data_IF_594951871830
#
_entry.id   IF_594951871830
#
_cell.length_a   1.000
_cell.length_b   1.000
_cell.length_c   1.000
_cell.angle_alpha   90.00
_cell.angle_beta   90.00
_cell.angle_gamma   90.00
#
_symmetry.space_group_name_H-M   'P 1'
#
loop_
_entity.id
_entity.type
_entity.pdbx_description
1 polymer ?
#
# COMPACT_ATOMS: atom_id res chain seq x y z
N UNK A 1 23.96 12.67 14.34
CA UNK A 1 25.01 11.74 13.71
C UNK A 1 23.94 10.72 12.84
N UNK A 2 23.88 11.18 11.82
CA UNK A 2 22.76 10.78 10.75
C UNK A 2 23.36 9.07 10.39
N UNK A 3 22.49 8.10 10.93
CA UNK A 3 22.29 6.74 10.64
C UNK A 3 21.81 6.77 9.01
N UNK A 4 23.15 6.56 7.99
CA UNK A 4 22.83 6.47 7.09
C UNK A 4 21.87 4.65 6.95
N UNK A 5 20.98 4.77 6.49
CA UNK A 5 20.48 3.29 6.42
C UNK A 5 20.68 2.88 5.16
N UNK A 6 21.18 1.62 4.95
CA UNK A 6 21.16 1.34 3.26
C UNK A 6 19.67 1.19 2.93
N UNK A 7 19.59 2.11 2.19
CA UNK A 7 18.37 1.81 0.92
C UNK A 7 18.26 0.66 0.19
N UNK A 8 17.26 -0.28 1.12
CA UNK A 8 17.40 -1.96 0.04
C UNK A 8 16.75 -1.85 -1.45
N UNK A 9 17.01 -0.58 -2.47
CA UNK A 9 16.11 -0.71 -3.16
C UNK A 9 16.40 -1.54 -4.29
N UNK A 10 15.34 -2.30 -4.69
CA UNK A 10 15.23 -2.99 -6.00
C UNK A 10 15.86 -2.97 -6.91
N UNK A 11 16.33 -3.15 -7.57
CA UNK A 11 16.63 -3.35 -9.10
C UNK A 11 15.48 -3.23 -10.24
N UNK A 12 14.05 -3.65 -9.89
CA UNK A 12 13.15 -3.97 -10.55
C UNK A 12 12.13 -3.17 -10.41
N UNK A 13 11.31 -3.06 -9.10
CA UNK A 13 10.08 -2.86 -8.69
C UNK A 13 10.26 -1.84 -7.46
N UNK A 14 9.87 -0.49 -7.16
CA UNK A 14 10.08 0.16 -6.15
C UNK A 14 8.53 0.64 -6.14
N UNK A 15 8.69 0.81 -4.55
CA UNK A 15 7.71 2.02 -3.83
C UNK A 15 8.23 3.34 -3.52
N UNK A 16 7.55 4.14 -3.54
CA UNK A 16 8.03 5.69 -2.74
C UNK A 16 6.98 5.94 -1.56
N UNK A 17 7.66 5.87 0.02
CA UNK A 17 7.41 5.48 1.08
C UNK A 17 8.15 6.47 2.08
N UNK A 18 7.79 7.52 2.63
CA UNK A 18 8.44 8.24 3.31
C UNK A 18 9.60 9.26 2.58
N UNK A 19 9.62 9.50 1.60
CA UNK A 19 10.54 10.15 0.34
C UNK A 19 11.35 9.14 0.25
N UNK A 20 11.27 7.69 0.26
CA UNK A 20 12.33 6.82 0.38
C UNK A 20 11.95 5.52 -0.89
N UNK A 21 12.91 5.15 -1.32
CA UNK A 21 12.47 4.04 -2.33
C UNK A 21 12.48 2.40 -1.50
N UNK A 22 11.32 1.75 -1.46
CA UNK A 22 11.42 0.46 -0.98
C UNK A 22 11.10 -0.78 -1.97
N UNK A 23 11.36 -1.49 -2.02
CA UNK A 23 10.97 -3.24 -2.73
C UNK A 23 9.41 -3.48 -2.39
N UNK A 24 9.47 -3.15 -1.35
CA UNK A 24 7.78 -3.59 -0.39
C UNK A 24 8.05 -3.12 0.78
N UNK A 25 6.66 -2.94 1.53
CA UNK A 25 6.62 -2.70 3.18
C UNK A 25 5.47 -3.21 3.56
N UNK A 26 5.39 -3.42 5.05
CA UNK A 26 4.26 -3.33 5.41
C UNK A 26 4.37 -2.20 6.69
N UNK A 27 2.05 -1.92 6.92
CA UNK A 27 2.53 -0.66 8.01
C UNK A 27 1.40 -1.42 8.67
N UNK A 28 1.16 -1.32 9.82
CA UNK A 28 0.39 -1.81 10.70
C UNK A 28 0.67 -3.48 11.09
N UNK A 29 -0.24 -3.97 11.45
CA UNK A 29 -0.22 -5.64 11.81
C UNK A 29 -1.00 -6.58 11.26
N UNK A 30 -0.52 -7.54 9.99
CA UNK A 30 -1.38 -8.10 9.32
C UNK A 30 -1.87 -9.40 10.44
N UNK A 31 -1.33 -9.87 10.94
CA UNK A 31 -1.64 -10.69 12.22
C UNK A 31 -2.46 -10.77 13.17
N UNK A 32 -2.73 -9.65 13.44
CA UNK A 32 -3.99 -8.77 14.37
C UNK A 32 -5.50 -8.75 13.37
N UNK A 33 -6.40 -9.53 14.00
CA UNK A 33 -7.68 -9.52 13.59
C UNK A 33 -8.22 -8.07 13.86
N UNK A 34 -9.19 -7.26 13.33
CA UNK A 34 -9.59 -6.29 13.29
C UNK A 34 -8.98 -4.79 13.44
N UNK A 35 -7.21 -5.41 13.45
CA UNK A 35 -6.47 -3.49 13.39
C UNK A 35 -6.52 -3.62 11.75
N UNK A 36 -5.59 -2.11 11.78
CA UNK A 36 -5.11 -1.83 10.52
C UNK A 36 -3.64 -2.35 9.99
N UNK A 37 -4.52 -2.84 8.68
CA UNK A 37 -2.63 -3.30 8.20
C UNK A 37 -3.24 -2.92 6.57
N UNK A 38 -1.85 -2.69 6.21
CA UNK A 38 -1.34 -2.53 4.72
C UNK A 38 0.12 -3.06 4.30
N UNK A 39 -0.29 -3.94 3.20
CA UNK A 39 1.26 -4.54 3.01
C UNK A 39 0.99 -4.03 1.08
N UNK A 40 2.17 -3.36 0.83
CA UNK A 40 2.21 -3.37 -0.28
C UNK A 40 3.65 -4.27 -0.78
N UNK A 41 3.18 -5.86 -1.67
CA UNK A 41 4.55 -6.63 -1.61
C UNK A 41 5.90 -6.50 -2.52
N UNK A 42 6.68 -7.26 -2.03
CA UNK A 42 7.93 -7.20 -3.21
C UNK A 42 7.08 -8.02 -4.91
N UNK A 43 6.76 -7.03 -5.94
CA UNK A 43 6.86 -7.70 -7.11
C UNK A 43 7.79 -8.26 -7.55
N UNK A 44 7.53 -9.61 -8.02
CA UNK A 44 8.79 -10.62 -8.99
C UNK A 44 8.67 -10.65 -9.71
N UNK A 45 10.16 -11.00 -10.54
CA UNK A 45 10.43 -10.55 -11.91
C UNK A 45 9.61 -11.49 -12.89
N UNK A 46 8.84 -10.50 -13.99
CA UNK A 46 7.74 -10.90 -14.77
C UNK A 46 6.73 -10.46 -14.45
N UNK A 47 6.31 -10.09 -13.31
CA UNK A 47 5.33 -9.08 -12.66
C UNK A 47 5.33 -8.02 -12.92
N UNK A 48 4.22 -7.18 -13.70
CA UNK A 48 4.34 -5.35 -13.40
C UNK A 48 3.66 -5.38 -12.29
N UNK A 49 2.26 -5.73 -12.18
CA UNK A 49 1.86 -4.75 -10.80
C UNK A 49 1.92 -4.97 -9.76
N UNK A 50 1.61 -3.93 -8.83
CA UNK A 50 1.16 -3.96 -7.53
C UNK A 50 0.81 -4.98 -6.97
N UNK A 51 1.36 -5.95 -5.69
CA UNK A 51 0.06 -6.73 -5.09
C UNK A 51 0.09 -5.86 -3.57
N UNK A 52 -1.15 -5.61 -3.45
CA UNK A 52 -1.45 -4.70 -2.20
C UNK A 52 -2.36 -4.97 -1.30
N UNK A 53 -2.42 -5.53 -0.53
CA UNK A 53 -3.27 -6.11 0.53
C UNK A 53 -3.60 -5.20 1.72
N UNK A 54 -4.51 -5.08 2.52
CA UNK A 54 -5.06 -4.53 4.03
C UNK A 54 -6.71 -4.56 4.53
N UNK A 55 -6.51 -3.44 5.57
CA UNK A 55 -7.61 -2.92 6.46
C UNK A 55 -7.78 -2.10 6.21
N UNK A 56 -8.96 -1.40 5.35
CA UNK A 56 -8.88 0.51 5.20
C UNK A 56 -9.72 0.83 6.29
N UNK A 57 -9.66 1.83 6.95
CA UNK A 57 -10.15 2.71 7.98
C UNK A 57 -10.52 3.63 6.85
N UNK A 58 -11.76 4.75 7.78
CA UNK A 58 -12.05 5.91 7.61
C UNK A 58 -11.74 6.88 8.74
N UNK A 59 -11.97 8.00 8.34
CA UNK A 59 -11.59 9.07 9.51
C UNK A 59 -12.42 9.32 10.84
N UNK A 60 -13.28 8.11 10.88
CA UNK A 60 -13.85 7.73 11.96
C UNK A 60 -13.54 5.93 12.28
N UNK A 61 -12.26 6.03 12.26
CA UNK A 61 -12.10 4.64 12.16
C UNK A 61 -13.14 3.35 12.12
N UNK A 62 -14.06 3.94 11.01
CA UNK A 62 -14.79 2.52 10.47
C UNK A 62 -13.81 1.62 9.49
N UNK A 63 -14.29 0.86 9.67
CA UNK A 63 -13.85 -0.56 8.50
C UNK A 63 -14.84 -0.03 7.08
N UNK A 64 -13.46 0.71 6.00
CA UNK A 64 -14.25 0.67 4.38
C UNK A 64 -14.10 -0.69 3.76
N UNK A 65 -13.62 -1.51 3.92
CA UNK A 65 -12.70 -2.61 3.06
C UNK A 65 -11.60 -3.30 3.58
N UNK A 66 -12.01 -4.68 3.28
CA UNK A 66 -10.26 -5.52 3.08
C UNK A 66 -10.28 -6.23 1.88
N UNK A 67 -9.25 -5.50 1.44
CA UNK A 67 -7.98 -5.72 0.18
C UNK A 67 -7.14 -6.88 0.39
N UNK A 68 -7.37 -8.14 -0.31
CA UNK A 68 -6.68 -9.23 -0.34
C UNK A 68 -6.18 -9.21 -1.78
N UNK A 69 -5.00 -8.98 -2.10
CA UNK A 69 -3.74 -9.17 -3.31
C UNK A 69 -4.79 -8.65 -4.69
N UNK A 70 -4.88 -7.34 -3.96
CA UNK A 70 -5.67 -5.97 -5.40
C UNK A 70 -7.28 -6.45 -5.42
N UNK A 71 -8.02 -7.70 -4.59
CA UNK A 71 -9.40 -8.27 -4.48
C UNK A 71 -10.29 -7.52 -3.57
N UNK A 72 -11.30 -7.00 -3.46
CA UNK A 72 -12.33 -6.51 -2.54
C UNK A 72 -12.83 -8.36 -1.72
N UNK A 73 -11.95 -8.14 -0.68
CA UNK A 73 -12.91 -9.78 -0.10
C UNK A 73 -14.02 -9.19 1.00
N UNK A 74 -14.31 -8.23 1.84
CA UNK A 74 -14.64 -7.61 2.63
C UNK A 74 -14.77 -5.99 2.27
N UNK A 75 -16.56 -5.67 2.21
CA UNK A 75 -16.39 -4.07 1.73
C UNK A 75 -18.09 -3.89 2.34
N UNK A 76 -18.38 -3.32 3.27
CA UNK A 76 -19.35 -3.28 4.24
C UNK A 76 -19.45 -1.97 3.83
N UNK A 77 -18.73 -1.25 3.13
CA UNK A 77 -18.97 0.16 3.01
C UNK A 77 -19.37 0.39 1.49
N UNK A 78 -19.66 -0.77 0.29
CA UNK A 78 -19.95 -0.51 -0.94
C UNK A 78 -18.76 0.04 -1.62
N UNK A 79 -17.68 -0.11 -1.14
CA UNK A 79 -16.36 0.39 -2.20
C UNK A 79 -16.38 0.05 -3.67
N UNK A 80 -15.77 0.77 -4.44
CA UNK A 80 -15.89 -0.23 -6.34
C UNK A 80 -14.03 0.08 -5.87
N UNK A 81 -13.72 -0.76 -7.11
CA UNK A 81 -12.65 -1.37 -7.59
C UNK A 81 -12.16 -1.19 -9.49
N UNK A 82 -11.83 0.07 -9.75
CA UNK A 82 -11.44 -0.10 -11.08
C UNK A 82 -10.10 -0.03 -11.26
N UNK A 83 -10.12 -1.06 -12.11
CA UNK A 83 -8.61 -1.74 -12.55
C UNK A 83 -8.02 -0.99 -14.45
N UNK A 84 -6.96 -0.96 -14.24
CA UNK A 84 -6.05 -0.20 -15.34
C UNK A 84 -4.97 -1.48 -15.95
N UNK A 85 -4.54 -0.79 -17.19
CA UNK A 85 -3.04 -1.72 -17.31
C UNK A 85 -2.21 -1.34 -16.34
N UNK A 86 -1.74 -0.20 -15.57
CA UNK A 86 -1.03 0.07 -14.77
C UNK A 86 -1.39 -0.20 -13.05
N UNK A 87 -2.09 -0.72 -12.79
CA UNK A 87 -2.71 -0.74 -11.26
C UNK A 87 -4.32 -0.63 -10.89
N UNK A 88 -4.91 0.21 -10.03
CA UNK A 88 -5.88 0.45 -9.82
C UNK A 88 -6.62 1.62 -9.25
N UNK A 89 -7.75 2.17 -8.91
CA UNK A 89 -8.16 2.79 -8.04
C UNK A 89 -9.87 2.07 -7.25
N UNK A 90 -9.33 2.27 -5.92
CA UNK A 90 -10.64 2.65 -4.97
C UNK A 90 -11.47 3.85 -4.93
N UNK A 91 -12.64 3.69 -5.16
CA UNK A 91 -13.56 4.44 -5.24
C UNK A 91 -14.26 3.94 -3.86
N UNK A 92 -14.95 5.42 -3.13
CA UNK A 92 -16.14 5.04 -2.28
C UNK A 92 -17.42 4.86 -2.76
N UNK A 93 -18.50 4.41 -1.79
CA UNK A 93 -19.89 4.38 -2.56
C UNK A 93 -20.19 5.66 -3.43
N UNK A 94 -19.53 6.89 -2.85
CA UNK A 94 -20.19 7.94 -3.60
C UNK A 94 -19.33 8.33 -4.71
N UNK A 95 -18.30 7.63 -5.37
CA UNK A 95 -17.75 7.63 -6.53
C UNK A 95 -15.89 8.38 -6.07
N UNK A 96 -15.99 9.12 -4.50
CA UNK A 96 -14.87 9.80 -4.33
C UNK A 96 -13.41 8.94 -4.75
N UNK A 97 -12.34 9.25 -4.77
CA UNK A 97 -11.29 8.04 -4.31
C UNK A 97 -10.81 8.21 -3.17
N UNK A 98 -10.43 6.68 -2.83
CA UNK A 98 -10.12 6.12 -1.70
C UNK A 98 -8.38 6.09 -1.50
N UNK A 99 -8.50 5.19 -3.15
CA UNK A 99 -6.89 4.77 -2.53
C UNK A 99 -6.35 4.67 -4.35
N UNK A 100 -5.34 4.80 -4.76
CA UNK A 100 -5.04 4.82 -5.81
C UNK A 100 -3.17 4.57 -5.86
N UNK A 101 -3.33 3.00 -6.54
CA UNK A 101 -2.24 2.58 -7.05
C UNK A 101 -2.02 2.36 -8.54
N UNK A 102 -0.38 3.26 -8.90
CA UNK A 102 -0.26 3.36 -10.40
C UNK A 102 1.21 2.73 -10.49
N UNK A 103 1.21 2.12 -11.17
CA UNK A 103 2.94 1.38 -11.70
C UNK A 103 2.90 2.13 -12.84
N UNK A 104 4.47 3.11 -12.81
CA UNK A 104 4.85 3.38 -14.02
C UNK A 104 6.09 2.53 -14.31
N UNK A 105 6.64 2.36 -15.68
CA UNK A 105 7.34 1.83 -16.30
C UNK A 105 8.82 3.01 -16.47
N UNK A 106 10.15 2.35 -16.42
CA UNK A 106 11.31 3.52 -16.24
C UNK A 106 12.12 2.54 -16.92
N UNK A 107 13.12 3.29 -18.23
CA UNK A 107 14.33 2.26 -18.77
C UNK A 107 14.49 0.71 -17.89
N UNK A 108 14.82 1.21 -16.71
CA UNK A 108 15.75 -0.06 -15.94
C UNK A 108 14.83 -0.51 -14.87
N UNK A 109 13.36 -0.55 -14.56
CA UNK A 109 12.12 -0.85 -13.53
C UNK A 109 11.36 -0.59 -13.58
N UNK A 110 10.60 -0.47 -12.74
CA UNK A 110 8.96 0.16 -12.01
C UNK A 110 8.80 0.68 -11.06
N UNK A 111 8.01 2.20 -11.46
CA UNK A 111 8.16 2.56 -9.66
C UNK A 111 6.19 2.51 -9.40
N UNK A 112 5.85 2.06 -8.43
CA UNK A 112 4.30 2.10 -7.81
C UNK A 112 4.27 3.39 -7.07
N UNK A 113 3.69 4.46 -7.52
CA UNK A 113 2.98 5.34 -6.44
C UNK A 113 1.74 4.98 -6.01
N UNK A 114 1.75 5.05 -4.85
CA UNK A 114 0.33 4.93 -3.77
C UNK A 114 -0.10 6.31 -3.55
N UNK A 115 -1.28 6.60 -3.71
CA UNK A 115 -2.17 7.87 -2.97
C UNK A 115 -3.22 7.71 -2.51
N UNK A 116 -3.75 7.93 -0.92
CA UNK A 116 -4.69 7.84 -0.22
C UNK A 116 -3.96 7.86 1.21
N UNK A 117 -5.68 8.54 1.80
CA UNK A 117 -5.32 8.96 3.38
C UNK A 117 -6.33 7.88 4.11
N UNK A 118 -5.33 6.86 4.48
CA UNK A 118 -5.73 5.83 5.69
C UNK A 118 -5.72 6.19 7.34
N UNK A 119 -6.80 5.64 8.06
CA UNK A 119 -6.79 5.43 9.70
C UNK A 119 -6.88 3.66 10.01
N UNK A 120 -6.28 4.35 11.02
CA UNK A 120 -6.66 2.79 12.00
C UNK A 120 -8.15 3.17 13.28
N UNK A 121 -8.65 1.79 13.41
CA UNK A 121 -9.75 1.58 13.95
C UNK A 121 -9.86 2.73 15.31
N UNK A 122 -8.88 3.76 15.79
CA UNK A 122 -8.63 4.60 16.29
C UNK A 122 -8.88 6.03 16.05
N UNK A 123 -9.23 5.90 14.71
CA UNK A 123 -9.26 7.19 13.96
C UNK A 123 -8.05 7.64 13.76
N UNK A 124 -6.41 7.21 13.90
CA UNK A 124 -5.43 7.76 13.65
C UNK A 124 -4.78 7.90 12.41
N UNK A 125 -4.58 8.86 11.85
CA UNK A 125 -3.88 8.85 10.10
C UNK A 125 -2.93 8.11 10.31
N UNK A 126 -2.38 6.99 9.53
CA UNK A 126 -1.47 5.83 9.45
C UNK A 126 -0.54 5.97 8.15
N UNK A 127 -1.43 6.58 7.13
CA UNK A 127 -1.21 6.83 6.01
C UNK A 127 -1.58 7.97 4.77
N UNK A 128 -0.56 8.72 4.79
CA UNK A 128 -1.47 10.10 3.66
C UNK A 128 -0.39 10.39 2.73
N UNK A 129 -0.91 11.00 1.64
CA UNK A 129 -0.64 11.82 0.37
C UNK A 129 0.61 11.94 0.56
N UNK A 130 1.75 12.07 0.21
CA UNK A 130 3.17 13.32 0.56
C UNK A 130 3.95 13.34 -1.41
N UNK A 131 3.50 14.55 -1.92
CA UNK A 131 4.15 14.52 -3.15
C UNK A 131 3.67 13.35 -4.20
N UNK A 132 4.48 12.60 -4.93
CA UNK A 132 4.53 11.53 -5.61
C UNK A 132 4.21 10.41 -5.04
N UNK A 133 4.47 10.01 -3.53
CA UNK A 133 4.20 8.93 -2.76
C UNK A 133 3.18 8.57 -1.56
N UNK A 134 3.56 8.10 -0.68
CA UNK A 134 3.01 8.37 0.48
C UNK A 134 4.06 8.59 1.94
N UNK A 135 3.35 8.94 3.16
CA UNK A 135 4.31 9.36 4.10
C UNK A 135 3.26 7.93 5.38
N UNK A 136 3.69 7.59 5.94
CA UNK A 136 3.68 6.47 6.89
C UNK A 136 3.38 7.13 8.43
N UNK A 137 2.64 6.34 8.51
CA UNK A 137 2.86 6.87 10.80
C UNK A 137 2.66 5.57 11.89
N UNK A 138 3.34 5.30 12.62
CA UNK A 138 3.13 4.48 13.50
C UNK A 138 4.26 2.88 13.27
N UNK A 139 4.00 1.81 13.79
CA UNK A 139 4.46 0.58 13.07
C UNK A 139 4.60 0.46 12.37
N UNK A 140 6.12 0.33 11.37
CA UNK A 140 6.32 -0.18 9.77
C UNK A 140 7.45 -1.08 9.68
N UNK A 141 7.34 -1.58 8.46
CA UNK A 141 8.45 -2.31 8.19
C UNK A 141 8.47 -1.80 6.90
N UNK A 142 9.63 -0.98 6.56
CA UNK A 142 9.53 -0.27 5.62
C UNK A 142 10.12 -0.84 4.45
N UNK A 143 10.98 -1.94 4.47
CA UNK A 143 12.05 -2.65 3.74
C UNK A 143 11.29 -4.02 3.64
N UNK A 144 11.37 -4.78 3.00
CA UNK A 144 10.88 -6.19 2.83
C UNK A 144 11.79 -6.95 1.95
N UNK A 145 12.56 -8.08 2.40
CA UNK A 145 13.75 -8.73 2.25
C UNK A 145 13.18 -10.08 1.14
N UNK A 146 11.86 -10.47 1.00
CA UNK A 146 11.68 -11.51 0.50
C UNK A 146 9.79 -11.05 0.23
N UNK A 147 9.00 -11.64 -0.72
CA UNK A 147 7.72 -11.31 -0.73
C UNK A 147 6.90 -11.99 0.51
N UNK A 148 5.76 -11.43 1.25
CA UNK A 148 5.26 -11.62 2.37
C UNK A 148 4.49 -12.83 2.05
N UNK A 149 3.23 -12.73 1.10
CA UNK A 149 2.82 -13.76 0.64
C UNK A 149 3.40 -14.78 0.44
N UNK A 150 4.37 -15.06 -0.65
CA UNK A 150 5.08 -16.43 -0.67
C UNK A 150 5.66 -17.27 0.63
N UNK A 151 5.51 -16.45 1.68
CA UNK A 151 5.97 -17.01 2.81
C UNK A 151 4.83 -18.04 3.65
N UNK A 152 3.89 -18.69 2.71
CA UNK A 152 3.02 -19.54 3.04
C UNK A 152 3.01 -21.04 2.18
#
# INVERSE_FOLDING_TARGET
>A
MLTYKESSISAYHNYLVNHMLTPGFILGDPDRPDDFYFIADIVLPGETLASVSGRLFDSQGRLLLHLLNNRLENNPQNCTIQSSANGFRIHSALGEPLLTVLTQAYTNGYLTMIQGKLYDPAAKIRMEPSFQGITVYGSARLVLDVPFHARK
#
